data_IF_122250827146
#
_entry.id   IF_122250827146
#
_cell.length_a   1.000
_cell.length_b   1.000
_cell.length_c   1.000
_cell.angle_alpha   90.00
_cell.angle_beta   90.00
_cell.angle_gamma   90.00
#
_symmetry.space_group_name_H-M   'P 1'
#
loop_
_entity.id
_entity.type
_entity.pdbx_description
1 polymer ?
#
# COMPACT_ATOMS: atom_id res chain seq x y z
N UNK A 1 17.88 -22.83 -29.87
CA UNK A 1 16.86 -21.88 -31.10
C UNK A 1 15.79 -21.08 -29.83
N UNK A 2 15.43 -20.28 -30.24
CA UNK A 2 14.71 -19.28 -29.71
C UNK A 2 13.10 -19.25 -29.59
N UNK A 3 12.52 -19.88 -28.99
CA UNK A 3 10.93 -19.99 -28.72
C UNK A 3 10.32 -18.57 -29.38
N UNK A 4 9.28 -18.16 -29.87
CA UNK A 4 8.78 -16.89 -29.88
C UNK A 4 7.55 -16.63 -28.73
N UNK A 5 8.30 -15.88 -27.98
CA UNK A 5 7.05 -15.45 -26.70
C UNK A 5 5.73 -15.31 -26.75
N UNK A 6 4.76 -15.91 -26.29
CA UNK A 6 3.36 -16.27 -26.42
C UNK A 6 2.97 -14.63 -25.93
N UNK A 7 2.04 -14.77 -26.66
CA UNK A 7 1.46 -13.07 -26.38
C UNK A 7 -0.08 -13.69 -25.97
N UNK A 8 -0.61 -13.00 -24.83
CA UNK A 8 -2.12 -12.86 -24.80
C UNK A 8 -2.97 -12.35 -25.32
N UNK A 9 -4.36 -13.14 -25.73
CA UNK A 9 -4.97 -12.15 -25.92
C UNK A 9 -5.64 -10.77 -25.55
N UNK A 10 -6.57 -9.91 -26.17
CA UNK A 10 -6.56 -8.60 -25.58
C UNK A 10 -7.30 -8.60 -24.07
N UNK A 11 -8.23 -9.45 -24.00
CA UNK A 11 -8.50 -9.82 -22.29
C UNK A 11 -7.70 -10.35 -21.15
N UNK A 12 -6.66 -10.32 -21.88
CA UNK A 12 -5.93 -11.12 -21.02
C UNK A 12 -4.48 -10.79 -21.00
N UNK A 13 -4.23 -9.51 -21.17
CA UNK A 13 -3.07 -9.00 -21.50
C UNK A 13 -2.76 -8.63 -19.94
N UNK A 14 -1.35 -8.48 -19.80
CA UNK A 14 -0.80 -7.35 -18.10
C UNK A 14 -1.54 -6.07 -18.57
N UNK A 15 -1.47 -5.66 -17.02
CA UNK A 15 -2.13 -3.98 -16.96
C UNK A 15 -0.74 -3.47 -16.84
N UNK A 16 -0.25 -2.78 -17.33
CA UNK A 16 1.26 -1.83 -16.58
C UNK A 16 1.15 -0.68 -16.46
N UNK A 17 1.13 -0.65 -14.87
CA UNK A 17 0.69 0.42 -14.47
C UNK A 17 1.98 1.38 -14.38
N UNK A 18 2.43 2.61 -14.59
CA UNK A 18 3.58 3.76 -14.31
C UNK A 18 3.09 4.38 -13.06
N UNK A 19 3.37 3.62 -11.80
CA UNK A 19 3.16 4.72 -10.27
C UNK A 19 4.16 5.94 -10.05
N UNK A 20 4.94 5.86 -11.06
CA UNK A 20 6.12 6.75 -10.60
C UNK A 20 5.18 8.42 -12.15
N UNK A 21 4.46 8.01 -12.80
CA UNK A 21 3.79 9.31 -13.84
C UNK A 21 2.14 9.42 -13.20
N UNK A 22 2.00 8.46 -12.01
CA UNK A 22 0.36 9.13 -11.19
C UNK A 22 0.74 10.33 -10.51
N UNK A 23 -0.41 10.79 -10.01
CA UNK A 23 -0.46 12.15 -8.82
C UNK A 23 -0.79 11.14 -7.57
N UNK A 24 -0.01 11.92 -6.95
CA UNK A 24 -0.72 11.26 -5.15
C UNK A 24 -1.51 12.31 -5.49
N UNK A 25 -3.04 11.51 -4.44
CA UNK A 25 -3.97 12.00 -4.12
C UNK A 25 -3.93 12.11 -2.58
N UNK A 26 -5.00 13.12 -2.25
CA UNK A 26 -5.05 13.51 -0.42
C UNK A 26 -5.88 11.86 0.09
N UNK A 27 -5.80 11.80 1.23
CA UNK A 27 -6.55 11.18 1.92
C UNK A 27 -7.21 11.82 3.01
N UNK A 28 -8.32 11.66 3.68
CA UNK A 28 -8.83 12.21 4.41
C UNK A 28 -8.01 12.60 6.03
N UNK A 29 -6.85 11.85 5.80
CA UNK A 29 -6.08 12.06 7.04
C UNK A 29 -4.87 13.19 6.23
N UNK A 30 -4.36 14.15 7.27
CA UNK A 30 -3.23 15.29 7.51
C UNK A 30 -1.73 14.74 6.82
N UNK A 31 -1.32 14.69 6.08
CA UNK A 31 -0.15 14.46 5.91
C UNK A 31 0.06 13.01 4.98
N UNK A 32 -1.13 12.53 4.65
CA UNK A 32 -1.25 10.98 4.02
C UNK A 32 -1.46 10.98 2.50
N UNK A 33 -0.88 10.83 1.26
CA UNK A 33 -1.76 10.58 0.15
C UNK A 33 -1.08 8.74 -0.27
N UNK A 34 -2.03 8.79 -1.19
CA UNK A 34 -2.10 7.82 -2.28
C UNK A 34 -2.00 7.50 -3.58
N UNK A 35 -1.66 6.44 -3.79
CA UNK A 35 -1.47 6.10 -5.39
C UNK A 35 -2.51 4.77 -5.58
N UNK A 36 -3.90 4.81 -5.99
CA UNK A 36 -4.45 3.52 -6.26
C UNK A 36 -4.31 2.54 -7.56
N UNK A 37 -2.96 1.90 -7.09
CA UNK A 37 -2.74 0.75 -8.61
C UNK A 37 -3.15 0.07 -9.18
N UNK A 38 -4.54 -0.63 -8.10
CA UNK A 38 -5.34 -1.79 -8.56
C UNK A 38 -6.77 -2.16 -7.70
N UNK A 39 -7.55 -1.98 -8.20
CA UNK A 39 -9.58 -2.00 -6.97
C UNK A 39 -10.14 -3.50 -8.20
N UNK A 40 -10.80 -3.21 -7.57
CA UNK A 40 -11.53 -4.26 -8.43
C UNK A 40 -13.39 -4.50 -7.54
N UNK A 41 -14.05 -4.72 -8.06
CA UNK A 41 -15.85 -4.84 -7.65
C UNK A 41 -15.79 -5.46 -6.19
N UNK A 42 -14.70 -6.16 -6.01
CA UNK A 42 -14.65 -7.52 -4.85
C UNK A 42 -14.36 -6.94 -3.56
N UNK A 43 -13.76 -5.53 -4.06
CA UNK A 43 -13.15 -4.69 -2.51
C UNK A 43 -12.48 -4.88 -2.28
N UNK A 44 -11.39 -5.08 -3.59
CA UNK A 44 -9.94 -5.71 -3.39
C UNK A 44 -8.97 -4.45 -3.73
N UNK A 45 -7.90 -3.70 -3.67
CA UNK A 45 -7.05 -3.18 -3.76
C UNK A 45 -5.54 -2.86 -3.39
N UNK A 46 -4.87 -2.36 -4.04
CA UNK A 46 -3.58 -2.19 -3.63
C UNK A 46 -3.03 -0.84 -3.97
N UNK A 47 -2.64 -0.21 -3.06
CA UNK A 47 -2.25 0.96 -3.10
C UNK A 47 -1.01 1.30 -2.76
N UNK A 48 -0.07 2.38 -3.17
CA UNK A 48 0.55 3.07 -2.50
C UNK A 48 0.25 3.80 -2.11
N UNK A 49 0.76 4.19 -0.47
CA UNK A 49 0.70 5.03 0.22
C UNK A 49 2.16 6.19 1.03
N UNK A 50 2.16 7.25 0.78
CA UNK A 50 3.33 8.20 1.60
C UNK A 50 2.41 8.63 2.74
N UNK A 51 3.00 8.53 3.49
CA UNK A 51 2.96 9.62 4.73
C UNK A 51 4.24 10.75 5.61
N UNK A 52 3.70 11.85 5.85
CA UNK A 52 4.49 12.91 5.90
C UNK A 52 5.35 12.87 7.90
N UNK A 53 6.67 12.49 7.99
CA UNK A 53 7.29 12.78 8.76
C UNK A 53 5.98 13.21 10.42
N UNK A 54 5.83 12.17 11.01
CA UNK A 54 4.73 12.45 11.84
C UNK A 54 3.47 12.24 11.44
N UNK A 55 2.71 12.05 10.51
CA UNK A 55 1.41 11.65 10.20
C UNK A 55 1.11 9.98 11.29
N UNK A 56 -0.20 10.20 11.07
CA UNK A 56 -0.79 9.42 11.74
C UNK A 56 -2.08 8.60 11.30
N UNK A 57 -2.69 7.83 10.93
CA UNK A 57 -3.53 6.84 10.88
C UNK A 57 -4.47 6.61 12.38
N UNK A 58 -5.17 7.33 12.66
CA UNK A 58 -5.91 6.98 14.06
C UNK A 58 -6.63 5.96 13.89
N UNK A 59 -7.21 5.17 15.20
CA UNK A 59 -7.46 4.30 15.27
C UNK A 59 -8.37 3.31 14.75
N UNK A 60 -8.12 2.34 14.22
CA UNK A 60 -9.06 2.28 13.03
C UNK A 60 -9.20 0.18 12.83
N UNK A 61 -10.00 -0.44 12.17
CA UNK A 61 -10.04 -2.08 12.56
C UNK A 61 -10.40 -2.23 11.09
N UNK A 62 -9.21 -2.65 10.69
CA UNK A 62 -9.36 -3.70 9.12
C UNK A 62 -10.27 -4.83 9.34
N UNK A 63 -11.33 -4.63 8.05
CA UNK A 63 -12.26 -5.37 7.92
C UNK A 63 -12.11 -6.57 6.94
N UNK A 64 -11.03 -6.68 7.27
CA UNK A 64 -10.25 -7.68 5.88
C UNK A 64 -8.97 -8.05 5.96
N UNK A 65 -8.14 -8.77 5.70
CA UNK A 65 -6.83 -9.04 5.50
C UNK A 65 -6.27 -8.07 4.63
N UNK A 66 -4.84 -7.41 5.48
CA UNK A 66 -4.23 -5.68 5.02
C UNK A 66 -2.62 -6.82 4.83
N UNK A 67 -1.91 -6.54 3.74
CA UNK A 67 -0.82 -7.20 3.50
C UNK A 67 0.08 -4.90 3.13
N UNK A 68 1.08 -5.05 4.24
CA UNK A 68 1.62 -4.09 3.90
C UNK A 68 3.22 -4.76 3.69
N UNK A 69 4.31 -3.71 2.61
CA UNK A 69 5.46 -3.99 2.49
C UNK A 69 5.85 -2.37 2.26
N UNK A 70 6.96 -2.17 3.07
CA UNK A 70 7.77 -1.33 3.51
C UNK A 70 8.73 -0.58 2.46
N UNK A 71 9.12 0.16 1.86
CA UNK A 71 9.66 0.68 0.98
C UNK A 71 10.62 1.75 1.56
N UNK A 72 9.85 2.87 2.33
CA UNK A 72 11.12 3.96 2.84
C UNK A 72 9.99 4.36 4.15
N UNK A 73 11.57 4.67 4.88
CA UNK A 73 10.97 5.35 6.02
C UNK A 73 10.07 4.19 7.09
N UNK A 74 9.32 4.10 8.14
CA UNK A 74 9.04 3.41 9.29
C UNK A 74 7.52 3.91 9.93
N UNK A 75 7.03 2.32 10.13
CA UNK A 75 5.47 2.51 10.75
C UNK A 75 5.74 1.97 12.07
N UNK A 76 5.20 2.36 12.86
CA UNK A 76 5.23 2.07 14.47
C UNK A 76 3.73 1.75 14.97
N UNK A 77 3.28 1.01 15.87
CA UNK A 77 1.84 0.67 16.63
C UNK A 77 2.09 -0.15 17.93
N UNK A 78 1.25 -0.15 18.39
CA UNK A 78 1.49 -0.60 19.90
C UNK A 78 2.41 -2.32 19.72
N UNK A 79 1.65 -2.56 18.65
CA UNK A 79 2.86 -4.13 18.42
C UNK A 79 3.75 -4.39 17.96
N UNK A 80 4.57 -3.15 17.62
CA UNK A 80 5.85 -3.02 16.81
C UNK A 80 6.30 -2.23 15.76
N UNK A 81 7.27 -2.28 14.92
CA UNK A 81 7.98 -1.30 14.02
C UNK A 81 8.12 -1.94 13.30
N UNK A 82 7.94 -1.49 12.51
CA UNK A 82 8.26 -1.80 10.37
C UNK A 82 8.79 -0.73 9.55
N UNK A 83 9.84 -1.32 9.27
CA UNK A 83 10.90 -0.61 8.45
C UNK A 83 11.24 -0.84 7.20
N UNK A 84 11.80 0.20 6.23
CA UNK A 84 12.31 -0.11 5.31
C UNK A 84 12.59 -1.45 4.94
N UNK A 85 12.15 -2.33 3.62
CA UNK A 85 12.52 -3.69 3.67
C UNK A 85 11.44 -4.61 4.43
N UNK A 86 11.00 -4.31 5.44
CA UNK A 86 10.13 -5.23 6.22
C UNK A 86 8.82 -5.68 5.84
N UNK A 87 8.04 -6.47 5.86
CA UNK A 87 6.22 -6.90 5.67
C UNK A 87 5.73 -6.89 7.12
N UNK A 88 4.22 -6.97 6.95
CA UNK A 88 3.60 -7.32 7.86
C UNK A 88 2.42 -7.51 7.19
N UNK A 89 1.64 -8.30 7.52
CA UNK A 89 0.17 -8.63 7.45
C UNK A 89 -0.93 -8.26 8.58
N UNK A 90 -2.29 -8.03 8.71
CA UNK A 90 -3.30 -8.05 9.91
C UNK A 90 -4.06 -8.75 9.17
N UNK A 91 -4.33 -9.33 10.19
CA UNK A 91 -5.91 -10.14 9.63
C UNK A 91 -7.27 -9.34 9.46
N UNK A 92 -8.21 -9.59 9.30
CA UNK A 92 -9.56 -9.10 9.34
C UNK A 92 -9.79 -9.06 11.28
N UNK A 93 -10.23 -7.75 11.18
CA UNK A 93 -10.57 -7.56 12.87
C UNK A 93 -9.17 -6.86 13.63
N UNK A 94 -8.22 -7.03 12.76
CA UNK A 94 -7.17 -6.41 13.94
C UNK A 94 -7.30 -4.72 13.81
N UNK A 95 -6.84 -4.18 15.39
CA UNK A 95 -7.23 -2.55 15.07
C UNK A 95 -6.05 -1.89 15.63
N UNK A 96 -5.85 -1.23 15.18
CA UNK A 96 -4.11 -0.24 15.54
C UNK A 96 -4.34 1.26 14.90
N UNK A 97 -3.64 2.19 15.65
CA UNK A 97 -3.15 3.33 15.43
C UNK A 97 -2.07 3.43 14.76
N UNK A 98 -1.74 3.80 13.65
CA UNK A 98 -0.28 3.70 12.65
C UNK A 98 0.31 5.05 12.84
N UNK A 99 1.54 5.44 13.24
CA UNK A 99 2.25 6.29 13.38
C UNK A 99 3.63 6.51 12.64
N UNK A 100 3.97 7.27 11.45
CA UNK A 100 5.23 7.27 10.81
C UNK A 100 6.23 8.60 11.36
N UNK A 101 6.92 8.33 12.51
CA UNK A 101 7.32 9.20 13.06
C UNK A 101 8.23 9.86 12.20
N UNK A 102 9.28 9.40 11.39
CA UNK A 102 9.65 10.08 10.23
C UNK A 102 9.14 9.37 8.81
N UNK A 103 8.26 9.41 8.91
CA UNK A 103 8.04 9.43 7.36
C UNK A 103 7.59 7.83 6.90
N UNK A 104 7.15 7.57 5.89
CA UNK A 104 6.63 5.95 5.45
C UNK A 104 6.15 6.19 3.86
N UNK A 105 6.88 5.22 3.25
CA UNK A 105 6.41 4.86 1.75
C UNK A 105 6.20 3.36 1.74
N UNK A 106 4.95 2.79 1.52
CA UNK A 106 4.88 1.40 1.10
C UNK A 106 3.25 0.97 0.76
#
# INVERSE_FOLDING_TARGET
MNQPMPVNPPNLRSHLVDASKMCWQPTQFAGIEMKILYSDDEGRSTILFKMAPGAVVPLHEHTALEQTYMLEGSLEDAEGKCGAGDFVWRPGGNIHVAHAPNGATF
#
